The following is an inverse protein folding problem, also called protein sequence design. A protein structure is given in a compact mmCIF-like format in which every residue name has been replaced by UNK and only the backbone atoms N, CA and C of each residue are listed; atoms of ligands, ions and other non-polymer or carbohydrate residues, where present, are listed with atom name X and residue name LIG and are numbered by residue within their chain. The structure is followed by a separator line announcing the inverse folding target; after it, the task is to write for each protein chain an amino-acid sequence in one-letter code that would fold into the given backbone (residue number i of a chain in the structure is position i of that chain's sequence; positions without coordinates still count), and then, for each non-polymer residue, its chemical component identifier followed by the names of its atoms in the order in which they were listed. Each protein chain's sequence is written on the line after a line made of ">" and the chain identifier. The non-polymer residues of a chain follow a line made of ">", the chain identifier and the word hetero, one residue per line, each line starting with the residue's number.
data_IF_137387674607
#
_entry.id   IF_137387674607
#
_cell.length_a   1.000
_cell.length_b   1.000
_cell.length_c   1.000
_cell.angle_alpha   90.00
_cell.angle_beta   90.00
_cell.angle_gamma   90.00
#
_symmetry.space_group_name_H-M   'P 1'
#
loop_
_entity.id
_entity.type
_entity.pdbx_description
1 polymer ?
#
# COMPACT_ATOMS: atom_id res chain seq x y z
N UNK A 1 2.95 -27.36 22.31
CA UNK A 1 4.33 -26.35 22.64
C UNK A 1 3.71 -26.61 24.28
N UNK A 2 4.77 -27.05 25.04
CA UNK A 2 5.41 -26.81 26.48
C UNK A 2 5.79 -25.61 26.51
N UNK A 3 5.55 -25.18 28.19
CA UNK A 3 5.89 -24.33 28.39
C UNK A 3 7.62 -24.21 28.96
N UNK A 4 7.98 -25.13 29.01
CA UNK A 4 9.66 -25.40 28.42
C UNK A 4 10.03 -24.85 26.95
N UNK A 5 9.47 -25.21 26.13
CA UNK A 5 9.70 -25.19 25.01
C UNK A 5 9.56 -23.36 24.24
N UNK A 6 8.40 -22.91 25.34
CA UNK A 6 8.00 -21.45 24.58
C UNK A 6 9.39 -20.72 25.49
N UNK A 7 10.29 -21.02 26.47
CA UNK A 7 10.58 -20.21 27.51
C UNK A 7 12.02 -19.92 26.83
N UNK A 8 12.11 -21.06 25.37
CA UNK A 8 13.41 -20.39 24.71
C UNK A 8 13.83 -19.31 23.84
N UNK A 9 12.16 -19.03 23.28
CA UNK A 9 11.70 -18.24 22.84
C UNK A 9 11.85 -16.60 22.90
N UNK A 10 11.84 -16.61 24.53
CA UNK A 10 11.86 -15.31 25.37
C UNK A 10 12.90 -14.95 25.91
N UNK A 11 14.52 -15.90 25.81
CA UNK A 11 15.23 -15.88 26.36
C UNK A 11 16.32 -14.52 26.02
N UNK A 12 17.19 -13.49 26.24
CA UNK A 12 18.16 -12.66 25.94
C UNK A 12 18.85 -12.60 24.60
N UNK A 13 19.16 -14.24 24.61
CA UNK A 13 20.20 -14.87 23.75
C UNK A 13 19.25 -15.70 22.44
N UNK A 14 18.27 -15.19 22.70
CA UNK A 14 16.64 -16.04 21.44
C UNK A 14 17.27 -15.57 19.94
N UNK A 15 17.14 -16.22 19.38
CA UNK A 15 17.41 -16.38 17.53
C UNK A 15 16.27 -15.79 16.94
N UNK A 16 15.01 -15.89 17.40
CA UNK A 16 13.98 -16.35 17.41
C UNK A 16 13.56 -14.85 16.28
N UNK A 17 12.44 -15.09 15.67
CA UNK A 17 11.49 -13.63 14.73
C UNK A 17 11.59 -13.26 15.86
N UNK A 18 10.69 -11.55 16.38
CA UNK A 18 10.05 -10.65 17.21
C UNK A 18 8.67 -11.72 17.37
N UNK A 19 7.95 -11.89 15.91
CA UNK A 19 6.95 -12.25 16.20
C UNK A 19 6.55 -13.40 16.98
N UNK A 20 7.55 -14.66 16.44
CA UNK A 20 7.63 -16.15 17.84
C UNK A 20 7.54 -15.67 18.97
N UNK A 21 8.32 -14.26 19.19
CA UNK A 21 8.84 -14.42 20.75
C UNK A 21 7.99 -13.60 21.68
N UNK A 22 6.89 -12.72 20.48
CA UNK A 22 5.92 -11.93 21.16
C UNK A 22 4.56 -12.96 21.24
N UNK A 23 4.84 -13.87 20.52
CA UNK A 23 3.38 -15.06 20.53
C UNK A 23 4.15 -15.94 21.87
N UNK A 24 5.19 -16.20 22.00
CA UNK A 24 5.44 -17.16 23.02
C UNK A 24 5.41 -16.62 24.39
N UNK A 25 5.52 -15.41 24.48
CA UNK A 25 5.23 -14.11 25.83
C UNK A 25 3.93 -14.40 26.20
N UNK A 26 2.78 -14.16 25.01
CA UNK A 26 1.40 -13.97 25.22
C UNK A 26 0.81 -15.65 25.64
N UNK A 27 1.61 -16.68 25.50
CA UNK A 27 0.99 -17.92 25.53
C UNK A 27 1.71 -18.21 27.72
N UNK A 28 3.15 -18.01 27.26
CA UNK A 28 3.25 -18.18 28.80
C UNK A 28 2.41 -17.15 29.58
N UNK A 29 2.55 -15.85 29.30
CA UNK A 29 1.78 -14.93 30.36
C UNK A 29 0.13 -15.72 30.61
N UNK A 30 -0.99 -15.95 29.57
CA UNK A 30 -1.99 -16.75 29.39
C UNK A 30 -2.25 -17.74 30.06
N UNK A 31 -1.10 -18.50 30.48
CA UNK A 31 -0.47 -19.87 31.49
C UNK A 31 -0.26 -19.51 33.05
N UNK A 32 -0.05 -17.66 33.39
CA UNK A 32 -0.03 -17.66 34.55
C UNK A 32 1.74 -17.60 35.34
N UNK A 33 2.24 -17.57 33.83
CA UNK A 33 3.99 -17.71 34.29
C UNK A 33 3.92 -15.74 34.65
N UNK A 34 4.52 -15.74 35.63
CA UNK A 34 5.23 -14.53 36.21
C UNK A 34 6.74 -13.99 35.69
N UNK A 35 6.69 -12.32 34.76
CA UNK A 35 7.93 -11.74 34.13
C UNK A 35 8.14 -10.99 35.33
N UNK A 36 9.69 -11.18 35.45
CA UNK A 36 10.70 -10.27 35.74
C UNK A 36 10.24 -8.21 35.04
N UNK A 37 10.68 -7.77 36.14
CA UNK A 37 10.63 -6.11 35.08
C UNK A 37 11.30 -6.30 34.19
N UNK A 38 12.41 -6.75 34.54
CA UNK A 38 14.14 -7.04 33.27
C UNK A 38 13.45 -7.53 31.92
N UNK A 39 12.83 -8.63 32.01
CA UNK A 39 11.81 -10.14 30.92
C UNK A 39 11.16 -8.95 30.05
N UNK A 40 10.14 -8.26 30.91
CA UNK A 40 8.99 -7.20 30.05
C UNK A 40 10.11 -5.96 29.31
N UNK A 41 11.00 -5.46 30.10
CA UNK A 41 11.60 -4.12 29.38
C UNK A 41 12.40 -5.01 28.30
N UNK A 42 12.61 -6.36 28.18
CA UNK A 42 13.94 -6.86 27.51
C UNK A 42 12.61 -7.01 25.69
N UNK A 43 11.38 -7.43 26.29
CA UNK A 43 10.65 -8.05 25.09
C UNK A 43 9.92 -6.85 24.72
N UNK A 44 9.49 -5.89 25.65
CA UNK A 44 8.80 -4.41 24.87
C UNK A 44 9.94 -4.03 23.91
N UNK A 45 11.12 -3.84 24.43
CA UNK A 45 12.62 -3.33 23.39
C UNK A 45 12.39 -4.28 22.27
N UNK A 46 11.97 -5.41 22.40
CA UNK A 46 11.96 -6.57 20.81
C UNK A 46 11.25 -6.18 20.28
N UNK A 47 9.89 -5.76 21.18
CA UNK A 47 8.63 -5.73 20.00
C UNK A 47 8.25 -4.64 19.59
N UNK A 48 8.82 -3.05 20.16
CA UNK A 48 9.00 -1.77 19.70
C UNK A 48 10.46 -1.87 18.45
N UNK A 49 10.96 -2.33 18.47
CA UNK A 49 12.37 -3.11 17.63
C UNK A 49 11.59 -3.35 16.43
N UNK A 50 10.80 -4.59 16.42
CA UNK A 50 10.12 -5.13 15.45
C UNK A 50 8.51 -4.55 14.53
N UNK A 51 8.25 -3.67 15.76
CA UNK A 51 7.52 -2.53 15.34
C UNK A 51 7.94 -1.94 14.28
N UNK A 52 9.45 -1.67 14.48
CA UNK A 52 10.16 -0.86 14.01
C UNK A 52 11.07 -1.43 12.64
N UNK A 53 11.01 -2.81 12.70
CA UNK A 53 11.43 -3.18 11.70
C UNK A 53 10.64 -3.72 10.05
N UNK A 54 9.43 -3.57 10.46
CA UNK A 54 7.96 -3.83 9.55
C UNK A 54 8.14 -2.39 8.97
N UNK A 55 8.92 -1.05 9.15
CA UNK A 55 9.13 0.17 8.84
C UNK A 55 10.67 -0.25 8.16
N UNK A 56 11.44 -1.23 8.22
CA UNK A 56 13.15 -1.10 7.93
C UNK A 56 13.11 -1.68 6.36
N UNK A 57 12.97 -0.63 5.83
CA UNK A 57 12.99 -0.64 4.01
C UNK A 57 12.33 -0.46 2.99
N UNK A 58 11.02 0.27 3.28
CA UNK A 58 10.10 0.74 2.39
C UNK A 58 10.83 1.88 1.72
N UNK A 59 11.45 1.51 0.82
CA UNK A 59 12.02 2.91 -0.21
C UNK A 59 10.84 4.23 -0.11
N UNK A 60 11.43 5.65 0.29
CA UNK A 60 9.86 6.63 0.34
C UNK A 60 9.84 6.79 -1.12
N UNK A 61 10.19 6.35 -2.20
CA UNK A 61 9.45 6.71 -3.29
C UNK A 61 8.14 5.62 -3.21
N UNK A 62 8.16 4.84 -3.18
CA UNK A 62 6.27 3.64 -2.42
C UNK A 62 5.45 4.56 -1.99
N UNK A 63 5.71 5.39 -0.93
CA UNK A 63 4.80 6.40 -0.24
C UNK A 63 4.29 7.48 -0.77
N UNK A 64 5.39 7.99 -1.77
CA UNK A 64 5.51 9.45 -2.38
C UNK A 64 4.32 8.65 -3.55
N UNK A 65 4.57 7.61 -4.47
CA UNK A 65 3.74 7.78 -5.50
C UNK A 65 2.58 6.70 -4.87
N UNK A 66 2.13 6.23 -4.13
CA UNK A 66 0.93 6.17 -3.53
C UNK A 66 0.04 7.32 -3.00
N UNK A 67 0.76 8.12 -2.57
CA UNK A 67 -0.15 9.51 -2.10
C UNK A 67 -0.52 10.10 -3.72
N UNK A 68 0.17 10.20 -4.87
CA UNK A 68 -0.12 10.58 -5.96
C UNK A 68 -1.14 9.79 -6.99
N UNK A 69 -1.29 8.18 -6.70
CA UNK A 69 -1.87 7.73 -6.96
C UNK A 69 -3.69 7.79 -6.31
N UNK A 70 -3.54 8.21 -5.05
CA UNK A 70 -4.67 8.45 -4.30
C UNK A 70 -4.94 10.43 -4.51
N UNK A 71 -4.28 10.75 -5.15
CA UNK A 71 -4.68 12.53 -5.15
C UNK A 71 -5.05 12.10 -7.01
N UNK A 72 -4.89 11.20 -7.80
CA UNK A 72 -4.92 11.00 -8.92
C UNK A 72 -6.57 10.42 -8.78
N UNK A 73 -7.20 9.51 -7.43
CA UNK A 73 -8.01 8.75 -7.67
C UNK A 73 -9.17 9.93 -7.14
N UNK A 74 -9.03 10.49 -5.76
CA UNK A 74 -9.56 11.91 -6.05
C UNK A 74 -9.80 12.77 -6.82
N UNK A 75 -9.05 12.82 -7.91
CA UNK A 75 -9.66 13.66 -9.41
C UNK A 75 -10.31 13.08 -10.59
N UNK A 76 -10.25 11.54 -9.80
CA UNK A 76 -11.40 10.48 -10.78
C UNK A 76 -12.48 10.78 -10.21
N UNK A 77 -12.60 10.89 -8.92
CA UNK A 77 -13.96 11.03 -8.32
C UNK A 77 -14.96 12.74 -8.80
N UNK A 78 -13.63 13.76 -8.86
CA UNK A 78 -14.22 14.82 -9.17
C UNK A 78 -14.67 14.67 -10.38
N UNK A 79 -14.57 13.75 -11.55
CA UNK A 79 -14.43 13.45 -12.82
C UNK A 79 -15.94 12.65 -12.79
N UNK A 80 -16.33 11.94 -11.69
CA UNK A 80 -17.23 11.40 -11.70
C UNK A 80 -18.67 12.14 -11.75
N UNK A 81 -18.27 12.76 -10.32
CA UNK A 81 -19.42 14.21 -10.23
C UNK A 81 -19.87 15.02 -11.01
N UNK A 82 -19.00 14.93 -11.83
CA UNK A 82 -18.52 16.09 -13.01
C UNK A 82 -19.75 15.57 -14.61
N UNK A 83 -19.61 14.38 -14.19
CA UNK A 83 -20.07 13.49 -15.27
C UNK A 83 -21.04 12.51 -14.91
N UNK A 84 -21.60 12.93 -13.79
CA UNK A 84 -22.53 12.23 -13.09
C UNK A 84 -23.81 11.89 -13.50
N UNK A 85 -24.11 12.37 -14.97
CA UNK A 85 -25.19 11.98 -16.18
C UNK A 85 -25.01 11.05 -17.17
N UNK A 86 -23.69 10.64 -16.79
CA UNK A 86 -23.28 9.02 -17.57
C UNK A 86 -22.84 8.24 -16.39
N UNK A 87 -23.20 8.40 -15.07
CA UNK A 87 -23.82 7.02 -14.24
C UNK A 87 -25.47 6.78 -14.33
N UNK A 88 -25.54 6.54 -15.55
CA UNK A 88 -27.50 6.39 -15.77
C UNK A 88 -27.66 4.83 -15.82
N UNK A 89 -26.90 4.34 -15.86
CA UNK A 89 -26.94 2.32 -15.82
C UNK A 89 -26.27 1.42 -14.44
N UNK A 90 -26.77 1.09 -14.26
CA UNK A 90 -26.01 -0.19 -13.08
C UNK A 90 -25.14 -1.11 -13.50
N UNK A 91 -23.99 -0.57 -14.66
CA UNK A 91 -23.23 -0.90 -15.32
C UNK A 91 -22.45 -0.33 -15.25
N UNK A 92 -22.42 0.97 -15.42
CA UNK A 92 -21.22 2.08 -15.46
C UNK A 92 -21.22 2.41 -13.91
N UNK A 93 -22.22 2.28 -13.14
CA UNK A 93 -22.23 2.91 -12.06
C UNK A 93 -21.30 1.96 -11.37
N UNK A 94 -21.53 0.74 -11.69
CA UNK A 94 -20.45 -0.74 -11.20
C UNK A 94 -18.59 -0.74 -11.72
N UNK A 95 -18.43 -0.36 -12.68
CA UNK A 95 -17.55 -0.13 -13.51
C UNK A 95 -16.97 1.03 -12.79
N UNK A 96 -17.80 2.31 -12.58
CA UNK A 96 -16.98 3.28 -11.95
C UNK A 96 -16.73 3.07 -10.38
N UNK A 97 -17.43 2.60 -9.45
CA UNK A 97 -17.08 1.97 -8.42
C UNK A 97 -15.78 0.80 -8.51
N UNK A 98 -15.50 0.00 -9.61
CA UNK A 98 -14.39 -1.44 -9.43
C UNK A 98 -13.14 0.01 -10.23
N UNK A 99 -13.42 0.50 -10.75
CA UNK A 99 -12.35 1.82 -10.83
C UNK A 99 -11.82 2.68 -9.83
N UNK A 100 -12.44 2.99 -8.89
CA UNK A 100 -12.00 3.29 -7.46
C UNK A 100 -11.61 2.45 -6.41
N UNK A 101 -12.51 1.06 -6.57
CA UNK A 101 -11.42 0.52 -5.72
C UNK A 101 -10.50 -0.09 -6.44
N UNK A 102 -10.12 -0.14 -7.51
CA UNK A 102 -8.35 -0.57 -7.91
C UNK A 102 -7.60 0.32 -7.94
N UNK A 103 -7.98 2.10 -8.32
CA UNK A 103 -6.52 2.81 -8.00
C UNK A 103 -7.02 2.83 -6.48
N UNK A 104 -7.61 2.57 -5.42
CA UNK A 104 -7.53 3.12 -4.37
C UNK A 104 -6.59 2.00 -3.49
N UNK A 105 -6.74 0.68 -4.14
CA UNK A 105 -6.46 -0.74 -3.38
C UNK A 105 -5.05 -0.84 -3.80
N UNK A 106 -4.90 -0.12 -5.15
CA UNK A 106 -2.99 -0.56 -5.84
C UNK A 106 -2.69 0.55 -4.95
N UNK A 107 -2.90 1.42 -4.76
CA UNK A 107 -2.16 2.80 -4.21
C UNK A 107 -1.96 2.53 -2.56
N UNK A 108 -3.10 1.59 -1.86
CA UNK A 108 -3.05 1.33 -0.65
C UNK A 108 -1.47 -0.25 -0.66
N UNK A 109 -1.56 -0.98 -1.68
CA UNK A 109 -0.99 -1.88 -1.89
C UNK A 109 0.67 -1.57 -1.76
N UNK A 110 0.41 -0.23 -2.77
CA UNK A 110 2.08 0.13 -3.16
C UNK A 110 2.50 0.82 -2.49
N UNK A 111 1.65 1.77 -1.36
CA UNK A 111 2.03 2.24 -0.07
C UNK A 111 2.83 1.34 0.69
N UNK A 112 2.55 -0.13 0.71
CA UNK A 112 3.20 -0.96 1.89
C UNK A 112 3.98 -1.49 1.33
N UNK A 113 5.03 -0.78 0.13
CA UNK A 113 5.87 -1.62 0.11
C UNK A 113 5.82 -2.80 -1.67
N UNK A 114 4.81 -3.54 -1.72
CA UNK A 114 4.34 -4.08 -2.32
C UNK A 114 4.82 -4.26 -3.73
N UNK A 115 5.86 -5.27 -4.08
CA UNK A 115 6.16 -5.07 -5.51
C UNK A 115 5.38 -5.92 -6.87
N UNK A 116 4.38 -6.64 -6.49
CA UNK A 116 3.27 -6.73 -7.22
C UNK A 116 2.45 -5.99 -7.08
N UNK A 117 2.12 -5.02 -6.78
CA UNK A 117 1.26 -3.96 -6.85
C UNK A 117 1.93 -2.69 -7.79
N UNK A 118 3.39 -2.84 -7.69
CA UNK A 118 4.34 -2.14 -8.45
C UNK A 118 3.64 -2.35 -10.04
N UNK A 119 4.23 -3.72 -10.22
CA UNK A 119 3.90 -3.98 -11.35
C UNK A 119 3.01 -3.99 -12.04
N UNK A 120 1.69 -4.23 -11.37
CA UNK A 120 0.39 -4.43 -11.54
C UNK A 120 -0.07 -2.65 -11.98
N UNK A 121 0.57 -1.68 -11.43
CA UNK A 121 0.39 -0.54 -11.71
C UNK A 121 1.03 0.22 -12.82
N UNK A 122 2.15 -0.54 -13.52
CA UNK A 122 3.01 -0.16 -14.25
C UNK A 122 2.53 -0.69 -15.36
N UNK A 123 1.84 -2.02 -15.47
CA UNK A 123 0.83 -2.21 -16.30
C UNK A 123 -0.03 -1.76 -17.07
N UNK A 124 -1.13 -1.87 -16.31
CA UNK A 124 -2.11 -0.75 -16.38
C UNK A 124 -1.95 1.13 -16.38
N UNK A 125 -1.12 1.39 -16.17
CA UNK A 125 -0.87 2.58 -16.43
C UNK A 125 -0.19 2.29 -18.11
N UNK A 126 0.59 1.68 -18.41
CA UNK A 126 0.95 1.62 -19.87
C UNK A 126 -0.32 1.64 -20.61
N UNK A 127 -1.39 0.32 -20.58
CA UNK A 127 -2.48 0.26 -21.21
C UNK A 127 -3.18 1.18 -21.11
N UNK A 128 -3.00 2.21 -19.77
CA UNK A 128 -4.06 3.31 -20.06
C UNK A 128 -3.59 4.61 -21.06
N UNK A 129 -2.27 3.83 -21.32
CA UNK A 129 -1.76 5.31 -22.47
C UNK A 129 -2.93 5.50 -23.72
N UNK A 130 -3.37 4.06 -23.97
CA UNK A 130 -4.05 3.96 -25.41
C UNK A 130 -5.42 4.41 -25.50
N UNK A 131 -5.48 5.57 -24.01
CA UNK A 131 -6.90 6.70 -23.64
C UNK A 131 -6.27 7.87 -24.22
N UNK A 132 -5.41 8.12 -24.80
CA UNK A 132 -4.50 9.64 -24.97
C UNK A 132 -5.62 10.19 -25.89
N UNK A 133 -6.07 9.55 -27.43
CA UNK A 133 -6.58 10.04 -28.09
C UNK A 133 -8.21 10.61 -27.21
N UNK A 134 -9.15 9.46 -26.90
CA UNK A 134 -9.79 10.48 -26.17
C UNK A 134 -9.61 11.16 -24.66
N UNK A 135 -8.61 11.39 -24.77
CA UNK A 135 -8.41 12.43 -23.63
C UNK A 135 -8.10 13.87 -24.52
N UNK A 136 -7.90 14.10 -25.40
CA UNK A 136 -7.32 14.92 -26.26
C UNK A 136 -9.09 15.74 -26.91
N UNK A 137 -9.86 14.33 -27.15
CA UNK A 137 -11.40 14.62 -27.42
C UNK A 137 -11.89 15.59 -26.61
N UNK A 138 -11.57 14.97 -25.01
CA UNK A 138 -11.99 15.84 -24.36
C UNK A 138 -12.15 17.48 -23.57
N UNK A 139 -10.30 17.34 -24.05
CA UNK A 139 -10.01 18.83 -23.75
C UNK A 139 -10.79 19.88 -24.90
N UNK A 140 -11.45 19.20 -26.33
CA UNK A 140 -12.33 20.17 -26.96
C UNK A 140 -13.54 20.20 -26.74
N UNK A 141 -14.07 19.17 -26.37
CA UNK A 141 -15.71 18.73 -26.48
C UNK A 141 -16.10 19.08 -24.28
N UNK A 142 -15.45 19.10 -23.77
CA UNK A 142 -15.71 19.08 -21.96
C UNK A 142 -14.14 19.66 -21.51
N UNK A 143 -13.84 21.09 -21.73
CA UNK A 143 -12.29 21.33 -21.05
C UNK A 143 -12.38 21.08 -19.66
N UNK A 144 -13.44 21.24 -18.63
CA UNK A 144 -13.05 21.22 -17.41
C UNK A 144 -12.67 20.11 -17.31
N UNK A 145 -13.53 18.64 -17.59
CA UNK A 145 -13.07 17.01 -17.59
C UNK A 145 -11.75 16.49 -17.98
N UNK A 146 -11.52 17.56 -19.31
CA UNK A 146 -10.28 17.79 -20.28
C UNK A 146 -9.23 18.07 -19.09
N UNK A 147 -8.89 19.03 -18.24
CA UNK A 147 -8.60 19.23 -17.46
C UNK A 147 -7.95 18.26 -16.20
N UNK A 148 -9.20 17.60 -15.63
CA UNK A 148 -9.41 16.85 -14.75
C UNK A 148 -8.60 15.85 -14.96
N UNK A 149 -8.90 14.93 -16.33
CA UNK A 149 -7.77 13.79 -17.14
C UNK A 149 -6.70 13.93 -17.27
N UNK A 150 -6.09 15.42 -17.08
CA UNK A 150 -4.85 15.51 -17.69
C UNK A 150 -3.97 15.56 -16.66
N UNK A 151 -4.85 16.20 -15.47
CA UNK A 151 -3.92 16.33 -13.96
C UNK A 151 -4.11 14.84 -13.78
N UNK A 152 -5.06 13.98 -13.70
CA UNK A 152 -4.82 12.37 -13.61
C UNK A 152 -3.95 11.76 -14.03
N UNK A 153 -3.54 11.73 -15.37
CA UNK A 153 -2.56 11.77 -16.47
C UNK A 153 -0.95 12.21 -15.48
N UNK A 154 -0.71 13.37 -15.44
CA UNK A 154 0.36 13.94 -14.87
C UNK A 154 0.79 13.06 -13.42
N UNK A 155 -0.34 13.26 -12.58
CA UNK A 155 -0.02 12.23 -11.24
C UNK A 155 0.01 11.10 -11.55
N UNK A 156 -0.84 10.54 -12.01
CA UNK A 156 -0.22 8.67 -12.62
C UNK A 156 1.63 8.61 -13.23
N UNK A 157 1.66 9.27 -14.08
CA UNK A 157 2.79 9.43 -14.78
C UNK A 157 4.32 9.82 -13.61
N UNK A 158 3.67 10.47 -12.93
CA UNK A 158 4.75 10.46 -11.96
C UNK A 158 4.56 9.77 -10.82
N UNK A 159 3.70 9.05 -10.41
CA UNK A 159 3.75 7.77 -9.57
C UNK A 159 4.38 7.07 -10.46
N UNK A 160 4.59 6.93 -11.45
CA UNK A 160 5.17 5.33 -12.45
C UNK A 160 6.21 5.74 -12.81
N UNK A 161 6.95 7.34 -12.94
CA UNK A 161 8.38 7.21 -12.66
C UNK A 161 8.98 7.46 -11.10
N UNK A 162 8.53 7.33 -10.15
CA UNK A 162 8.61 6.96 -8.87
C UNK A 162 8.88 5.70 -8.48
N UNK A 163 8.44 4.71 -9.16
CA UNK A 163 7.80 3.33 -9.17
C UNK A 163 9.02 2.73 -9.70
N UNK A 164 9.53 3.28 -10.93
CA UNK A 164 10.51 2.48 -11.70
C UNK A 164 11.83 3.25 -11.48
N UNK A 165 12.18 4.11 -10.45
CA UNK A 165 13.42 4.73 -9.48
C UNK A 165 13.40 3.35 -8.03
N UNK A 166 12.75 3.06 -7.68
CA UNK A 166 12.92 1.67 -7.02
C UNK A 166 13.35 0.37 -7.23
N UNK A 167 14.75 0.13 -6.73
CA UNK A 167 15.43 -0.76 -7.31
C UNK A 167 14.75 -2.05 -7.32
N UNK A 168 14.56 -3.05 -7.91
CA UNK A 168 14.18 -4.81 -7.77
C UNK A 168 15.11 -4.92 -6.95
N UNK A 169 14.14 -6.10 -5.98
CA UNK A 169 14.64 -6.47 -4.86
C UNK A 169 15.68 -7.59 -5.75
N UNK A 170 16.95 -7.11 -5.75
CA UNK A 170 17.93 -8.49 -6.34
C UNK A 170 18.06 -9.16 -5.38
N UNK A 171 17.26 -10.50 -5.22
CA UNK A 171 18.41 -11.86 -4.47
C UNK A 171 19.40 -11.90 -5.36
N UNK A 172 20.37 -11.75 -4.28
CA UNK A 172 22.13 -11.93 -5.36
C UNK A 172 22.16 -13.34 -4.50
#
# INVERSE_FOLDING_TARGET
>A
MSDHELEQYIKPESRFVPQAILYAYEILQSRGRKFTHHEQEHINSIISRAGEQKTEGIHPDYTKASNLIYLSGAAGIGSLIWTSEQLNSGMSVFIAAAVLVFVFGTGYMIGKGNEVAKYVFIIFFVLGLIGIPTLIAHLSTDPVLGAINVLQLILQAWAFVLLLKIPGNKKV
#
